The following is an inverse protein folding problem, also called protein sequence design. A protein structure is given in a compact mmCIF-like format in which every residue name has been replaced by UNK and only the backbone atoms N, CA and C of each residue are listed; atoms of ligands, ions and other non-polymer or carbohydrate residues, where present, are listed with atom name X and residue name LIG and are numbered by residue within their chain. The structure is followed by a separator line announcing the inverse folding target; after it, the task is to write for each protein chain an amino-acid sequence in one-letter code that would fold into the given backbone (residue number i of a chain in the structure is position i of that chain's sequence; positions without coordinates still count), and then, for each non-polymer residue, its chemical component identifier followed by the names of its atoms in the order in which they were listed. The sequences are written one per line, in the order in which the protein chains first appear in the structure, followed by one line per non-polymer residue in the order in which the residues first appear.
data_IF_963626019876
#
_entry.id   IF_963626019876
#
_cell.length_a   1.000
_cell.length_b   1.000
_cell.length_c   1.000
_cell.angle_alpha   90.00
_cell.angle_beta   90.00
_cell.angle_gamma   90.00
#
_symmetry.space_group_name_H-M   'P 1'
#
loop_
_entity.id
_entity.type
_entity.pdbx_description
1 polymer ?
#
# COMPACT_ATOMS: atom_id res chain seq x y z
N UNK A 1 44.29 9.72 25.25
CA UNK A 1 43.26 9.75 24.35
C UNK A 1 42.78 8.73 23.98
N UNK A 2 41.59 9.08 24.17
CA UNK A 2 40.19 8.38 23.70
C UNK A 2 40.32 8.14 22.33
N UNK A 3 40.43 6.64 21.94
CA UNK A 3 40.41 6.19 20.60
C UNK A 3 39.08 6.37 20.21
N UNK A 4 38.59 7.61 19.15
CA UNK A 4 37.21 7.41 18.52
C UNK A 4 37.09 5.90 17.90
N UNK A 5 35.68 5.80 18.63
CA UNK A 5 34.88 4.18 18.05
C UNK A 5 34.56 3.96 16.47
N UNK A 6 35.54 3.49 16.53
CA UNK A 6 35.55 2.95 14.68
C UNK A 6 34.14 3.22 13.80
N UNK A 7 33.81 3.87 13.27
CA UNK A 7 32.59 3.60 12.41
C UNK A 7 31.91 2.02 12.25
N UNK A 8 31.00 1.45 12.13
CA UNK A 8 30.33 0.66 11.90
C UNK A 8 30.31 0.50 9.97
N UNK A 9 30.62 -0.33 9.49
CA UNK A 9 30.50 -0.25 7.91
C UNK A 9 29.61 -1.69 7.61
N UNK A 10 28.75 -1.03 6.69
CA UNK A 10 27.50 -1.97 5.90
C UNK A 10 27.31 -2.81 4.88
N UNK A 11 27.63 -3.58 4.19
CA UNK A 11 27.09 -3.18 2.57
C UNK A 11 26.00 -4.04 2.07
N UNK A 12 25.36 -3.46 1.49
CA UNK A 12 23.78 -3.29 0.75
C UNK A 12 23.95 -4.42 -0.50
N UNK A 13 23.35 -5.23 -0.98
CA UNK A 13 23.57 -5.96 -2.12
C UNK A 13 22.04 -5.82 -2.60
N UNK A 14 22.37 -5.17 -3.60
CA UNK A 14 21.11 -4.77 -4.82
C UNK A 14 20.83 -3.48 -4.24
N UNK A 15 20.62 -2.45 -5.20
CA UNK A 15 19.75 -1.03 -5.21
C UNK A 15 18.64 -0.89 -6.03
N UNK A 16 17.41 -1.93 -5.72
CA UNK A 16 16.04 -1.95 -5.31
C UNK A 16 15.75 -1.25 -3.94
N UNK A 17 13.85 -0.77 -4.39
CA UNK A 17 13.44 -0.01 -3.14
C UNK A 17 13.79 -0.47 -1.86
N UNK A 18 13.86 -1.50 -1.65
CA UNK A 18 14.35 -2.00 -0.32
C UNK A 18 15.61 -1.85 0.28
N UNK A 19 16.62 -2.48 -0.36
CA UNK A 19 18.07 -1.80 -0.37
C UNK A 19 18.35 -0.66 0.01
N UNK A 20 17.55 -0.12 -1.14
CA UNK A 20 18.23 1.79 -1.27
C UNK A 20 17.29 2.63 -0.40
N UNK A 21 16.52 1.93 0.24
CA UNK A 21 15.15 2.49 1.81
C UNK A 21 16.46 2.06 2.73
N UNK A 22 17.28 0.84 3.24
CA UNK A 22 17.76 0.52 4.32
C UNK A 22 18.93 0.98 4.12
N UNK A 23 19.20 0.89 2.97
CA UNK A 23 21.47 2.02 3.05
C UNK A 23 20.91 3.30 3.48
N UNK A 24 20.23 4.37 2.69
CA UNK A 24 19.79 5.25 3.43
C UNK A 24 19.47 5.63 4.69
N UNK A 25 18.90 4.34 5.65
CA UNK A 25 18.66 4.50 7.03
C UNK A 25 20.02 3.94 7.70
N UNK A 26 20.67 3.13 7.51
CA UNK A 26 21.68 2.99 7.73
C UNK A 26 23.02 3.82 8.28
N UNK A 27 22.82 4.97 7.13
CA UNK A 27 23.52 5.26 6.84
C UNK A 27 23.37 6.89 7.65
N UNK A 28 22.26 6.73 7.95
CA UNK A 28 21.37 7.99 8.63
C UNK A 28 21.65 7.31 10.29
N UNK A 29 21.71 6.33 10.44
CA UNK A 29 22.40 5.71 11.79
C UNK A 29 23.55 5.85 12.08
N UNK A 30 24.55 7.00 11.15
CA UNK A 30 26.06 6.65 11.58
C UNK A 30 26.99 5.51 10.74
N UNK A 31 26.36 4.69 10.16
CA UNK A 31 27.41 3.11 9.73
C UNK A 31 28.03 4.08 8.34
N UNK A 32 28.88 3.76 7.74
CA UNK A 32 29.65 3.56 6.37
C UNK A 32 28.79 2.89 5.34
N UNK A 33 28.20 3.47 4.55
CA UNK A 33 27.18 2.13 3.75
C UNK A 33 27.80 2.56 2.59
N UNK A 34 28.05 0.85 1.41
CA UNK A 34 28.30 0.97 0.65
C UNK A 34 26.85 -0.08 -0.34
N UNK A 35 26.41 0.44 -1.56
CA UNK A 35 25.66 -0.40 -2.14
C UNK A 35 26.10 -0.94 -3.50
N UNK A 36 26.23 -1.97 -3.45
CA UNK A 36 26.72 -3.30 -4.71
C UNK A 36 25.17 -3.41 -5.56
N UNK A 37 25.32 -2.53 -6.71
CA UNK A 37 24.04 -3.44 -8.11
C UNK A 37 24.69 -3.81 -8.86
N UNK A 38 24.44 -5.05 -9.43
CA UNK A 38 24.48 -6.07 -10.76
C UNK A 38 24.19 -5.02 -11.78
N UNK A 39 23.40 -4.09 -12.11
CA UNK A 39 23.08 -3.76 -13.03
C UNK A 39 23.75 -2.28 -13.26
N UNK A 40 23.55 -1.49 -14.36
CA UNK A 40 24.13 -0.49 -14.73
C UNK A 40 23.17 1.05 -14.26
N UNK A 41 21.81 0.73 -13.55
CA UNK A 41 20.90 1.40 -13.23
C UNK A 41 20.65 0.52 -11.67
N UNK A 42 19.46 1.90 -11.16
CA UNK A 42 19.17 1.65 -9.68
C UNK A 42 17.28 1.65 -9.95
N UNK A 43 16.55 0.35 -8.92
CA UNK A 43 15.67 0.60 -8.59
C UNK A 43 14.88 -1.06 -8.70
N UNK A 44 16.12 -1.92 -9.23
CA UNK A 44 16.01 -3.14 -9.27
C UNK A 44 14.28 -4.05 -10.09
N UNK A 45 13.46 -4.42 -9.39
CA UNK A 45 12.05 -4.32 -10.32
C UNK A 45 11.53 -2.93 -10.57
N UNK A 46 11.89 -2.06 -9.36
CA UNK A 46 11.07 -0.65 -9.41
C UNK A 46 11.98 -0.01 -10.49
N UNK A 47 12.45 -0.39 -12.18
CA UNK A 47 13.54 -0.20 -13.12
C UNK A 47 12.43 0.56 -13.74
N UNK A 48 12.86 1.50 -14.73
CA UNK A 48 12.68 2.46 -15.79
C UNK A 48 12.97 2.32 -17.41
N UNK A 49 12.38 1.63 -18.13
CA UNK A 49 12.73 1.35 -19.48
C UNK A 49 12.52 2.39 -20.49
N UNK A 50 13.34 2.92 -21.07
CA UNK A 50 13.16 4.02 -21.46
C UNK A 50 13.79 3.74 -23.42
N UNK A 51 13.00 4.03 -24.06
CA UNK A 51 12.70 4.08 -25.49
C UNK A 51 13.63 4.84 -26.41
N UNK A 52 14.00 4.74 -27.47
CA UNK A 52 14.56 5.58 -28.28
C UNK A 52 13.89 6.58 -28.54
N UNK A 53 12.27 6.05 -28.81
CA UNK A 53 10.83 7.31 -29.14
C UNK A 53 10.70 8.05 -27.89
N UNK A 54 11.63 7.84 -26.73
CA UNK A 54 11.17 8.78 -25.79
C UNK A 54 9.83 8.24 -24.94
N UNK A 55 9.20 7.35 -25.26
CA UNK A 55 8.37 6.37 -24.37
C UNK A 55 9.24 6.10 -23.36
N UNK A 56 8.32 5.84 -21.74
CA UNK A 56 9.01 5.20 -20.64
C UNK A 56 8.17 4.23 -20.16
N UNK A 57 8.52 3.34 -19.32
CA UNK A 57 8.14 2.19 -19.19
C UNK A 57 8.07 1.57 -17.56
N UNK A 58 7.24 1.63 -16.53
CA UNK A 58 7.59 1.20 -15.49
C UNK A 58 7.84 -0.74 -15.59
N UNK A 59 8.97 -1.12 -14.85
CA UNK A 59 8.84 -2.58 -15.42
C UNK A 59 8.42 -3.33 -14.08
N UNK A 60 8.13 -2.76 -13.36
CA UNK A 60 7.26 -3.97 -12.16
C UNK A 60 6.05 -3.14 -11.46
N UNK A 61 5.91 -2.50 -10.52
CA UNK A 61 5.04 -1.88 -10.00
C UNK A 61 4.40 -0.86 -10.58
N UNK A 62 3.01 -0.97 -10.37
CA UNK A 62 1.95 0.11 -11.06
C UNK A 62 0.55 0.37 -10.11
N UNK A 63 1.13 0.07 -9.06
CA UNK A 63 0.23 0.50 -7.82
C UNK A 63 0.80 0.89 -6.93
N UNK A 64 0.76 2.44 -6.29
CA UNK A 64 1.02 2.35 -5.36
C UNK A 64 0.25 2.20 -3.61
N UNK A 65 0.12 1.37 -2.89
CA UNK A 65 -0.59 1.04 -1.81
C UNK A 65 0.35 1.43 -0.44
N UNK A 66 -0.72 1.78 0.56
CA UNK A 66 -0.09 2.33 1.65
C UNK A 66 0.58 3.70 1.82
N UNK A 67 0.60 4.44 1.10
CA UNK A 67 1.29 5.75 1.05
C UNK A 67 1.93 6.40 2.41
N UNK A 68 1.43 5.82 3.01
CA UNK A 68 2.10 6.45 5.13
C UNK A 68 3.03 5.38 4.85
N UNK A 69 3.29 4.86 4.56
CA UNK A 69 4.70 3.78 5.14
C UNK A 69 5.78 4.85 3.66
N UNK A 70 5.38 4.79 3.33
CA UNK A 70 6.50 5.68 2.03
C UNK A 70 6.40 7.22 2.82
N UNK A 71 5.93 7.77 3.27
CA UNK A 71 5.80 9.53 3.89
C UNK A 71 6.45 9.08 5.58
N UNK A 72 6.20 7.86 6.20
CA UNK A 72 7.08 7.44 7.32
C UNK A 72 8.31 7.18 6.92
N UNK A 73 8.81 6.55 5.82
CA UNK A 73 10.04 6.03 5.19
C UNK A 73 10.76 7.02 4.97
N UNK A 74 10.28 8.53 4.42
CA UNK A 74 11.08 10.23 4.46
C UNK A 74 10.98 10.46 5.46
N UNK A 75 10.37 10.17 6.40
CA UNK A 75 10.19 10.80 7.57
C UNK A 75 11.12 10.81 8.16
N UNK A 76 11.64 9.56 8.71
CA UNK A 76 12.33 9.32 9.19
C UNK A 76 13.99 8.93 9.04
N UNK A 77 14.57 9.54 7.92
CA UNK A 77 15.38 10.00 6.95
C UNK A 77 15.62 11.86 6.96
N UNK A 78 14.51 12.14 8.34
CA UNK A 78 14.40 13.72 8.19
C UNK A 78 14.04 14.78 7.00
N UNK A 79 13.34 13.96 6.08
CA UNK A 79 12.42 15.19 5.16
C UNK A 79 11.21 14.11 4.74
N UNK A 80 10.67 14.48 3.99
CA UNK A 80 9.16 14.04 3.10
C UNK A 80 9.12 13.85 2.14
N UNK A 81 8.27 12.93 0.97
CA UNK A 81 8.02 12.47 -0.10
C UNK A 81 8.05 14.27 -0.61
N UNK A 82 7.20 15.01 -0.74
CA UNK A 82 6.84 16.23 -0.85
C UNK A 82 7.99 16.99 -1.22
N UNK A 83 9.19 17.09 -0.12
CA UNK A 83 10.56 18.01 0.10
C UNK A 83 11.59 17.08 -0.55
N UNK A 84 11.24 15.95 -1.21
CA UNK A 84 12.06 15.26 -2.39
C UNK A 84 11.75 15.67 -3.88
N UNK A 85 10.50 16.30 -3.91
CA UNK A 85 9.89 16.63 -5.14
C UNK A 85 8.94 14.89 -5.65
N UNK A 86 8.56 14.47 -4.96
CA UNK A 86 8.00 13.08 -5.20
C UNK A 86 6.29 13.46 -5.16
N UNK A 87 5.35 14.11 -6.49
CA UNK A 87 4.29 14.26 -6.10
C UNK A 87 3.35 12.81 -6.18
N UNK A 88 2.47 12.28 -5.22
CA UNK A 88 2.13 11.13 -5.46
C UNK A 88 0.47 12.07 -5.64
N UNK A 89 -0.24 11.25 -6.77
CA UNK A 89 -1.73 11.49 -7.28
C UNK A 89 -2.61 10.09 -6.88
N UNK A 90 -3.83 10.38 -6.07
CA UNK A 90 -4.75 9.17 -5.80
C UNK A 90 -5.63 8.81 -7.73
N UNK A 91 -5.21 7.71 -7.52
CA UNK A 91 -6.65 7.08 -9.13
C UNK A 91 -7.79 7.82 -8.44
N UNK A 92 -8.34 8.45 -9.63
CA UNK A 92 -9.89 8.07 -9.05
C UNK A 92 -10.76 8.33 -10.29
N UNK A 93 -11.13 6.84 -11.46
CA UNK A 93 -11.35 6.20 -10.00
C UNK A 93 -10.13 4.94 -9.89
N UNK A 94 -10.27 3.88 -8.68
CA UNK A 94 -9.13 3.46 -8.63
C UNK A 94 -8.41 2.31 -10.15
N UNK A 95 -9.38 1.66 -10.54
CA UNK A 95 -9.02 1.12 -11.60
C UNK A 95 -10.56 0.58 -12.12
N UNK A 96 -10.99 -0.08 -13.31
CA UNK A 96 -12.13 -0.29 -14.07
C UNK A 96 -11.89 -2.12 -14.76
N UNK A 97 -12.62 -2.85 -13.48
CA UNK A 97 -12.56 -3.93 -13.65
C UNK A 97 -13.60 -4.35 -15.64
N UNK A 98 -13.16 -5.08 -16.50
CA UNK A 98 -14.19 -5.21 -17.76
C UNK A 98 -14.26 -7.15 -17.93
N UNK A 99 -15.46 -6.85 -17.62
CA UNK A 99 -16.10 -8.23 -18.20
C UNK A 99 -16.21 -8.76 -19.88
N UNK A 100 -15.50 -10.38 -20.09
CA UNK A 100 -16.20 -10.89 -21.27
C UNK A 100 -16.98 -10.18 -22.09
N UNK A 101 -18.33 -9.85 -21.78
CA UNK A 101 -19.81 -9.14 -22.24
C UNK A 101 -19.68 -7.73 -22.55
N UNK A 102 -18.37 -6.96 -21.88
CA UNK A 102 -17.85 -6.10 -22.15
C UNK A 102 -18.73 -4.90 -21.36
N UNK A 103 -19.31 -5.97 -20.25
CA UNK A 103 -19.77 -4.80 -19.09
C UNK A 103 -18.31 -4.02 -18.13
N UNK A 104 -18.55 -3.42 -17.37
CA UNK A 104 -17.50 -3.21 -16.13
C UNK A 104 -17.96 -2.75 -15.19
N UNK A 105 -17.24 -2.70 -14.08
CA UNK A 105 -17.12 -2.64 -12.55
C UNK A 105 -15.70 -1.28 -12.07
N UNK A 106 -16.32 -0.21 -11.87
CA UNK A 106 -15.71 0.91 -11.21
C UNK A 106 -15.05 0.55 -9.88
N UNK A 107 -13.87 0.34 -9.87
CA UNK A 107 -13.44 0.11 -8.77
C UNK A 107 -13.12 1.67 -7.63
N UNK A 108 -13.24 2.41 -6.79
CA UNK A 108 -13.03 3.95 -6.28
C UNK A 108 -13.09 3.34 -4.93
N UNK A 109 -12.37 4.00 -3.94
CA UNK A 109 -12.43 4.80 -2.81
C UNK A 109 -13.36 5.69 -2.45
N UNK A 110 -14.55 6.38 -3.42
CA UNK A 110 -15.31 7.09 -3.02
C UNK A 110 -16.64 5.82 -2.69
N UNK A 111 -16.76 6.32 -1.91
CA UNK A 111 -18.44 5.16 -1.10
C UNK A 111 -19.48 5.32 -1.93
N UNK A 112 -19.95 6.76 -2.61
CA UNK A 112 -20.80 7.47 -2.92
C UNK A 112 -21.17 6.39 -4.09
N UNK A 113 -20.01 6.39 -5.27
CA UNK A 113 -19.82 5.62 -6.27
C UNK A 113 -19.41 4.34 -6.08
N UNK A 114 -18.89 3.70 -5.24
CA UNK A 114 -19.18 2.40 -4.64
C UNK A 114 -20.68 1.74 -4.29
N UNK A 115 -21.31 2.98 -3.99
CA UNK A 115 -22.73 2.41 -3.64
C UNK A 115 -23.80 1.90 -5.11
N UNK A 116 -23.34 3.40 -5.64
CA UNK A 116 -23.98 2.86 -7.19
C UNK A 116 -24.01 1.58 -7.99
N UNK A 117 -22.33 1.25 -7.92
CA UNK A 117 -21.85 0.16 -8.48
C UNK A 117 -22.17 -1.10 -8.36
N UNK A 118 -21.84 -1.01 -6.43
CA UNK A 118 -22.38 -2.56 -6.06
C UNK A 118 -24.34 -2.90 -6.15
N UNK A 119 -24.71 -1.72 -5.97
CA UNK A 119 -26.16 -1.94 -6.66
C UNK A 119 -27.17 -2.17 -7.74
N UNK A 120 -26.13 -1.84 -8.63
CA UNK A 120 -26.04 -1.99 -10.16
C UNK A 120 -26.29 -3.45 -10.11
N UNK A 121 -25.67 -4.42 -9.38
CA UNK A 121 -25.33 -5.94 -9.75
C UNK A 121 -25.75 -6.41 -8.62
N UNK A 122 -26.17 -6.48 -7.53
CA UNK A 122 -26.75 -6.66 -6.14
C UNK A 122 -28.12 -6.35 -5.98
N UNK A 123 -28.45 -4.90 -6.40
CA UNK A 123 -29.30 -4.65 -5.45
C UNK A 123 -29.43 -3.61 -4.49
N UNK A 124 -30.58 -3.30 -4.16
CA UNK A 124 -30.31 -2.09 -3.34
C UNK A 124 -29.60 -2.73 -1.57
N UNK A 125 -30.01 -4.07 -1.29
CA UNK A 125 -29.59 -4.73 -0.12
C UNK A 125 -28.25 -5.12 -0.40
N UNK A 126 -27.19 -4.94 -1.58
CA UNK A 126 -26.23 -5.46 -1.57
C UNK A 126 -25.18 -4.09 -1.16
N UNK A 127 -25.98 -3.01 -1.02
CA UNK A 127 -24.79 -2.02 -0.42
C UNK A 127 -24.53 -2.00 1.06
N UNK A 128 -25.71 -3.01 1.84
CA UNK A 128 -25.44 -3.23 3.19
C UNK A 128 -24.39 -4.49 3.76
N UNK A 129 -24.17 -5.67 2.42
CA UNK A 129 -23.35 -6.31 2.37
C UNK A 129 -21.81 -6.35 1.65
N UNK A 130 -22.06 -4.80 0.89
CA UNK A 130 -20.71 -4.44 0.94
C UNK A 130 -19.82 -3.74 2.15
N UNK A 131 -20.65 -3.02 3.14
CA UNK A 131 -20.11 -2.40 4.11
C UNK A 131 -19.77 -3.19 5.18
N UNK A 132 -20.81 -4.31 5.34
CA UNK A 132 -20.39 -5.58 5.87
C UNK A 132 -19.00 -6.10 5.68
N UNK A 133 -18.81 -6.06 4.13
CA UNK A 133 -17.35 -6.82 3.64
C UNK A 133 -16.19 -5.96 3.89
N UNK A 134 -16.79 -4.44 3.91
CA UNK A 134 -15.72 -3.97 4.32
C UNK A 134 -15.81 -3.48 5.82
N UNK A 135 -16.23 -4.01 6.76
CA UNK A 135 -15.64 -3.98 8.19
C UNK A 135 -15.18 -4.71 8.42
N UNK A 136 -15.52 -6.57 8.08
CA UNK A 136 -14.35 -7.74 8.20
C UNK A 136 -13.27 -7.28 7.50
N UNK A 137 -13.36 -6.69 6.09
CA UNK A 137 -11.80 -6.46 5.70
C UNK A 137 -11.05 -5.00 6.50
N UNK A 138 -11.78 -4.10 6.93
CA UNK A 138 -10.96 -3.46 8.09
C UNK A 138 -10.19 -4.12 9.32
N UNK A 139 -11.32 -4.70 9.75
CA UNK A 139 -10.75 -5.57 10.52
C UNK A 139 -9.66 -6.64 10.66
N UNK A 140 -9.47 -7.14 9.22
CA UNK A 140 -8.19 -8.26 9.16
C UNK A 140 -7.14 -7.18 8.63
N UNK A 141 -6.94 -5.92 8.05
CA UNK A 141 -6.14 -4.66 7.95
C UNK A 141 -5.25 -4.63 9.50
N UNK A 142 -6.49 -4.14 10.67
CA UNK A 142 -5.96 -3.73 11.41
C UNK A 142 -4.81 -4.33 12.39
N UNK A 143 -5.49 -5.69 12.03
CA UNK A 143 -4.89 -7.08 13.26
C UNK A 143 -3.56 -7.48 12.58
N UNK A 144 -3.45 -7.29 11.11
CA UNK A 144 -2.57 -7.21 9.95
C UNK A 144 -1.50 -6.70 10.63
N UNK A 145 -1.55 -5.61 10.73
CA UNK A 145 -0.71 -4.09 10.55
C UNK A 145 -0.31 -4.33 11.86
N UNK A 146 -1.27 -4.20 13.14
CA UNK A 146 -0.75 -4.37 14.71
C UNK A 146 0.24 -5.87 14.90
N UNK A 147 -0.04 -6.87 15.03
CA UNK A 147 0.80 -7.75 14.73
C UNK A 147 1.66 -8.83 13.61
N UNK A 148 1.22 -8.21 12.34
CA UNK A 148 2.04 -9.23 11.68
C UNK A 148 3.04 -8.41 10.92
N UNK A 149 2.46 -7.19 9.49
CA UNK A 149 2.94 -6.73 9.32
C UNK A 149 4.46 -5.80 10.04
N UNK A 150 4.10 -5.28 10.84
CA UNK A 150 5.21 -4.01 11.87
C UNK A 150 6.11 -5.37 12.82
N UNK A 151 6.05 -6.59 12.64
CA UNK A 151 7.18 -7.14 13.44
C UNK A 151 7.98 -8.25 12.90
N UNK A 152 8.77 -8.63 13.15
CA UNK A 152 9.92 -9.57 12.25
C UNK A 152 9.74 -11.10 13.72
N UNK A 153 9.66 -12.09 12.25
CA UNK A 153 9.33 -13.39 12.53
C UNK A 153 10.66 -14.53 12.51
N UNK A 154 11.35 -14.24 13.09
CA UNK A 154 12.91 -15.23 13.56
C UNK A 154 12.59 -16.71 13.70
N UNK A 155 11.42 -16.66 13.74
CA UNK A 155 11.17 -18.59 13.96
C UNK A 155 9.52 -18.44 14.19
N UNK A 156 9.45 -20.34 13.60
CA UNK A 156 8.03 -20.92 13.99
C UNK A 156 7.64 -20.37 15.46
N UNK A 157 8.19 -20.63 16.28
CA UNK A 157 8.29 -20.36 17.89
C UNK A 157 7.97 -18.78 18.23
N UNK A 158 8.34 -17.80 17.34
CA UNK A 158 8.22 -16.91 17.51
C UNK A 158 6.40 -16.61 16.98
N UNK A 159 5.95 -16.86 16.16
CA UNK A 159 4.16 -16.86 15.34
C UNK A 159 3.62 -17.24 16.53
N UNK A 160 3.56 -18.44 17.70
CA UNK A 160 2.82 -18.83 18.69
C UNK A 160 2.87 -17.91 19.97
N UNK A 161 2.02 -16.84 19.68
CA UNK A 161 1.70 -15.97 20.42
C UNK A 161 0.15 -16.44 21.04
N UNK A 162 -0.12 -16.08 22.20
CA UNK A 162 -1.18 -17.00 22.62
C UNK A 162 -2.34 -15.36 22.51
N UNK A 163 -1.73 -14.18 22.01
CA UNK A 163 -2.30 -13.18 21.95
C UNK A 163 -2.81 -12.87 20.87
N UNK A 164 -1.77 -13.61 19.68
CA UNK A 164 -2.33 -13.70 18.17
C UNK A 164 -2.89 -14.72 17.82
N UNK A 165 -2.92 -15.58 18.65
CA UNK A 165 -3.71 -17.35 18.49
C UNK A 165 -5.53 -16.67 18.71
N UNK A 166 -5.82 -16.22 19.60
CA UNK A 166 -7.15 -15.50 19.68
C UNK A 166 -7.87 -14.97 18.43
N UNK A 167 -6.79 -14.52 17.60
CA UNK A 167 -7.30 -13.39 16.19
C UNK A 167 -7.27 -14.51 15.52
N UNK A 168 -6.82 -15.71 15.31
CA UNK A 168 -7.04 -16.64 14.26
C UNK A 168 -8.33 -16.86 13.52
N UNK A 169 -8.95 -17.04 14.54
CA UNK A 169 -10.57 -17.01 14.16
C UNK A 169 -11.17 -15.67 13.59
N UNK A 170 -11.09 -14.53 14.42
CA UNK A 170 -11.29 -13.28 13.34
C UNK A 170 -10.36 -13.38 11.65
N UNK A 171 -9.29 -13.55 11.92
CA UNK A 171 -8.27 -13.64 10.49
C UNK A 171 -8.92 -14.64 9.42
N UNK A 172 -9.52 -15.77 9.96
CA UNK A 172 -10.52 -16.54 8.53
C UNK A 172 -8.86 -17.44 7.84
N UNK A 173 -7.90 -17.06 8.25
CA UNK A 173 -6.54 -18.08 7.53
C UNK A 173 -7.07 -19.20 6.79
N UNK A 174 -7.83 -19.81 7.35
CA UNK A 174 -8.07 -21.40 6.70
C UNK A 174 -9.15 -21.11 5.64
N UNK A 175 -10.08 -20.74 5.47
CA UNK A 175 -11.29 -20.13 4.70
C UNK A 175 -10.55 -19.60 3.33
N UNK A 176 -10.82 -19.34 2.06
CA UNK A 176 -10.38 -18.82 1.14
C UNK A 176 -10.90 -17.35 0.77
N UNK A 177 -10.43 -16.83 0.15
CA UNK A 177 -11.45 -15.08 -0.17
C UNK A 177 -12.47 -14.99 -0.44
N UNK A 178 -12.42 -16.66 -1.51
CA UNK A 178 -13.40 -16.35 -2.46
C UNK A 178 -14.98 -16.96 -1.60
N UNK A 179 -14.75 -17.85 -0.88
CA UNK A 179 -15.57 -18.51 0.12
C UNK A 179 -16.08 -17.73 1.11
N UNK A 180 -15.29 -16.74 1.62
CA UNK A 180 -15.52 -15.36 2.53
C UNK A 180 -16.27 -14.50 1.91
N UNK A 181 -15.58 -14.21 0.84
CA UNK A 181 -16.37 -12.94 -0.06
C UNK A 181 -17.53 -13.50 -1.23
N UNK A 182 -18.22 -14.96 -1.00
CA UNK A 182 -19.48 -15.59 -1.00
C UNK A 182 -20.34 -15.31 0.23
N UNK A 183 -20.29 -14.81 1.20
CA UNK A 183 -21.16 -14.39 2.41
C UNK A 183 -21.68 -12.92 2.16
N UNK A 184 -20.56 -12.21 1.29
CA UNK A 184 -20.85 -10.66 0.95
C UNK A 184 -21.95 -10.36 -0.22
N UNK A 185 -21.22 -10.99 -1.20
CA UNK A 185 -21.66 -10.87 -2.90
C UNK A 185 -22.42 -12.05 -3.19
N UNK A 186 -23.53 -11.90 -3.61
CA UNK A 186 -24.28 -13.20 -4.12
C UNK A 186 -23.92 -13.31 -5.91
N UNK A 187 -24.12 -12.52 -6.32
CA UNK A 187 -23.35 -12.78 -8.03
C UNK A 187 -22.17 -12.66 -7.73
N UNK A 188 -21.95 -13.81 -9.29
CA UNK A 188 -20.00 -14.44 -9.28
C UNK A 188 -19.72 -13.39 -9.70
N UNK A 189 -19.66 -12.44 -10.46
CA UNK A 189 -19.24 -10.80 -11.18
C UNK A 189 -18.68 -10.10 -9.97
N UNK A 190 -19.70 -9.86 -8.83
CA UNK A 190 -18.92 -8.85 -7.87
C UNK A 190 -18.25 -10.08 -6.86
N UNK A 191 -18.35 -11.22 -6.38
CA UNK A 191 -17.45 -12.11 -6.01
C UNK A 191 -16.09 -12.04 -6.79
N UNK A 192 -15.58 -12.08 -7.78
CA UNK A 192 -14.59 -12.08 -9.08
C UNK A 192 -14.02 -10.40 -8.25
N UNK A 193 -14.82 -9.50 -8.76
CA UNK A 193 -14.29 -7.85 -8.34
C UNK A 193 -13.53 -8.15 -7.10
N UNK A 194 -14.30 -8.59 -6.06
CA UNK A 194 -13.82 -8.53 -4.68
C UNK A 194 -12.80 -9.44 -4.17
N UNK A 195 -12.66 -10.53 -5.04
CA UNK A 195 -11.36 -11.29 -4.94
C UNK A 195 -10.34 -11.14 -5.84
N UNK A 196 -10.24 -10.25 -6.43
CA UNK A 196 -9.32 -9.97 -7.92
C UNK A 196 -8.08 -9.51 -6.98
N UNK A 197 -8.21 -9.00 -5.83
CA UNK A 197 -6.73 -8.22 -5.24
C UNK A 197 -5.81 -9.39 -5.01
N UNK A 198 -5.98 -10.82 -5.37
CA UNK A 198 -5.63 -11.84 -4.87
C UNK A 198 -4.19 -12.24 -5.79
N UNK A 199 -4.35 -11.35 -6.92
CA UNK A 199 -3.59 -11.25 -8.08
C UNK A 199 -2.04 -10.52 -7.63
N UNK A 200 -2.41 -9.82 -6.57
CA UNK A 200 -1.44 -9.01 -5.92
C UNK A 200 0.01 -10.10 -5.31
N UNK A 201 -0.46 -11.34 -4.82
CA UNK A 201 0.13 -12.17 -4.51
C UNK A 201 0.33 -13.70 -5.16
N UNK A 202 0.49 -13.28 -6.45
CA UNK A 202 0.24 -14.50 -7.56
C UNK A 202 -0.32 -15.43 -7.69
N UNK A 203 -1.50 -15.47 -6.34
CA UNK A 203 -2.23 -16.77 -5.72
C UNK A 203 -3.65 -16.69 -6.23
N UNK A 204 -4.91 -18.06 -6.48
CA UNK A 204 -5.78 -18.27 -6.68
C UNK A 204 -6.63 -17.57 -5.78
N UNK A 205 -8.26 -16.93 -6.37
CA UNK A 205 -8.89 -16.49 -4.59
C UNK A 205 -9.24 -17.36 -4.60
N UNK A 206 -9.00 -18.77 -4.96
CA UNK A 206 -9.82 -20.05 -4.41
C UNK A 206 -8.57 -20.57 -2.84
N UNK A 207 -7.90 -20.36 -3.37
CA UNK A 207 -6.63 -20.69 -2.46
C UNK A 207 -6.34 -19.70 -1.01
N UNK A 208 -6.23 -18.34 -1.81
CA UNK A 208 -5.42 -17.21 -1.21
C UNK A 208 -6.73 -17.41 0.36
N UNK A 209 -5.94 -16.84 1.43
CA UNK A 209 -6.44 -17.21 2.68
C UNK A 209 -7.48 -15.90 2.69
N UNK A 210 -8.36 -15.97 3.50
CA UNK A 210 -9.62 -14.79 4.23
C UNK A 210 -9.13 -13.42 4.08
N UNK A 211 -7.81 -13.91 5.26
CA UNK A 211 -6.97 -12.59 5.88
C UNK A 211 -6.74 -11.56 4.40
N UNK A 212 -6.78 -11.91 3.50
CA UNK A 212 -6.16 -10.91 2.25
C UNK A 212 -6.94 -10.06 2.27
N UNK A 213 -8.26 -10.00 2.17
CA UNK A 213 -9.18 -8.79 1.83
C UNK A 213 -8.49 -7.71 2.96
N UNK A 214 -7.54 -7.28 3.58
CA UNK A 214 -6.86 -6.46 3.95
C UNK A 214 -6.18 -5.75 3.22
N UNK A 215 -5.76 -6.11 1.96
CA UNK A 215 -5.70 -5.73 0.78
C UNK A 215 -6.52 -4.84 -0.39
N UNK A 216 -7.66 -5.69 0.21
CA UNK A 216 -8.86 -5.08 -0.79
C UNK A 216 -9.26 -3.52 0.26
N UNK A 217 -9.27 -3.89 1.75
CA UNK A 217 -9.51 -2.69 2.27
C UNK A 217 -8.61 -1.54 2.31
N UNK A 218 -7.31 -1.54 1.61
CA UNK A 218 -6.44 -0.24 1.33
C UNK A 218 -7.09 0.25 0.28
N UNK A 219 -7.22 -0.37 -0.99
CA UNK A 219 -7.49 -0.09 -1.96
C UNK A 219 -8.71 0.62 -1.82
N UNK A 220 -9.88 0.41 -1.29
CA UNK A 220 -11.39 0.71 -1.00
C UNK A 220 -11.55 1.92 -0.03
N UNK A 221 -10.36 1.74 0.65
CA UNK A 221 -10.47 2.75 2.13
C UNK A 221 -9.10 4.11 1.69
N UNK A 222 -7.83 3.80 1.42
CA UNK A 222 -6.78 4.68 1.39
C UNK A 222 -6.93 4.86 -0.22
N UNK A 223 -7.07 4.31 -0.93
CA UNK A 223 -7.09 4.32 -2.46
C UNK A 223 -5.61 3.95 -3.18
N UNK A 224 -6.02 3.91 -4.28
CA UNK A 224 -4.45 3.93 -5.13
C UNK A 224 -3.78 5.28 -5.66
N UNK A 225 -2.95 5.10 -5.57
CA UNK A 225 -1.53 6.06 -5.69
C UNK A 225 -0.85 6.05 -6.83
N UNK A 226 -0.20 6.98 -7.36
CA UNK A 226 0.15 7.36 -8.52
C UNK A 226 1.54 8.41 -8.70
N UNK A 227 2.96 7.92 -8.24
CA UNK A 227 4.23 8.97 -8.11
C UNK A 227 4.26 9.88 -9.51
N UNK A 228 4.21 10.95 -9.75
CA UNK A 228 3.92 11.20 -10.81
C UNK A 228 5.48 11.60 -11.67
N UNK A 229 6.13 11.14 -12.40
CA UNK A 229 6.84 10.60 -13.40
C UNK A 229 7.30 9.06 -13.05
N UNK A 230 6.72 8.32 -12.17
CA UNK A 230 6.95 6.88 -12.26
C UNK A 230 6.78 6.02 -11.19
N UNK A 231 7.21 4.76 -11.23
CA UNK A 231 7.56 4.31 -9.76
C UNK A 231 8.91 4.50 -9.57
N UNK A 232 9.72 4.44 -10.46
CA UNK A 232 11.28 4.40 -10.20
C UNK A 232 11.47 5.63 -9.73
N UNK A 233 10.64 7.25 -9.69
CA UNK A 233 10.67 8.32 -9.09
C UNK A 233 11.33 8.25 -7.58
N UNK A 234 10.57 6.86 -7.15
CA UNK A 234 10.29 7.12 -5.44
C UNK A 234 12.18 6.75 -4.83
N UNK A 235 12.04 5.53 -5.77
CA UNK A 235 13.55 4.94 -5.43
C UNK A 235 14.58 5.69 -5.80
N UNK A 236 14.77 7.00 -7.12
CA UNK A 236 15.50 7.47 -7.73
C UNK A 236 16.03 8.70 -6.67
N UNK A 237 14.65 9.30 -5.54
CA UNK A 237 14.35 10.04 -4.21
C UNK A 237 15.37 9.48 -3.35
N UNK A 238 15.29 8.10 -2.90
CA UNK A 238 15.80 7.88 -1.90
C UNK A 238 17.10 7.43 -2.22
N UNK A 239 17.69 7.24 -3.57
CA UNK A 239 19.18 7.20 -4.06
C UNK A 239 19.92 8.35 -3.43
N UNK A 240 18.95 9.69 -3.63
CA UNK A 240 19.47 10.72 -3.90
C UNK A 240 19.83 11.32 -2.47
N UNK A 241 18.72 10.73 -1.90
CA UNK A 241 18.62 10.90 0.19
C UNK A 241 19.50 10.00 0.15
N UNK A 242 19.45 9.14 0.02
CA UNK A 242 21.37 7.94 0.73
C UNK A 242 22.66 8.46 -0.21
N UNK A 243 22.53 8.91 -0.76
CA UNK A 243 24.02 10.10 -1.29
C UNK A 243 24.46 11.05 -0.47
N UNK A 244 23.42 12.11 -0.45
CA UNK A 244 23.16 13.24 0.85
C UNK A 244 23.85 12.41 2.57
N UNK A 245 23.48 11.31 2.48
CA UNK A 245 23.74 10.98 4.28
C UNK A 245 25.13 10.21 3.86
N UNK A 246 25.90 9.98 2.91
CA UNK A 246 27.34 9.64 2.60
C UNK A 246 27.41 7.98 1.83
N UNK A 247 26.07 7.12 1.76
CA UNK A 247 25.74 6.11 1.28
C UNK A 247 26.67 5.89 -0.35
N UNK A 248 27.11 4.95 -0.60
CA UNK A 248 28.17 5.08 -1.76
C UNK A 248 27.55 3.76 -2.75
N UNK A 249 27.19 4.21 -3.94
CA UNK A 249 26.51 3.66 -4.47
C UNK A 249 27.46 2.84 -6.08
N UNK A 250 27.79 1.60 -5.92
CA UNK A 250 28.80 1.05 -7.13
C UNK A 250 28.00 0.11 -7.54
N UNK A 251 27.49 1.26 -8.70
CA UNK A 251 26.95 -0.24 -9.94
C UNK A 251 27.44 -0.42 -10.71
N UNK A 252 27.07 -1.50 -11.68
CA UNK A 252 27.90 -2.80 -12.31
C UNK A 252 28.80 -3.48 -11.67
N UNK A 253 28.17 -3.87 -10.45
CA UNK A 253 29.33 -4.54 -9.55
C UNK A 253 28.50 -5.37 -9.01
N UNK A 254 28.34 -7.11 -9.48
CA UNK A 254 27.65 -8.15 -9.35
C UNK A 254 28.57 -8.80 -7.96
N UNK A 255 28.01 -8.78 -7.16
CA UNK A 255 27.94 -9.82 -5.83
C UNK A 255 28.23 -11.43 -6.02
N UNK A 256 29.36 -11.59 -6.15
CA UNK A 256 29.58 -13.16 -6.44
C UNK A 256 29.21 -14.40 -5.43
N UNK A 257 29.07 -13.74 -3.94
CA UNK A 257 29.37 -14.60 -3.04
C UNK A 257 29.47 -13.47 -1.25
N UNK A 258 28.25 -14.02 -0.42
CA UNK A 258 28.71 -13.38 0.63
C UNK A 258 29.74 -14.68 1.45
N UNK A 259 30.52 -13.44 2.34
CA UNK A 259 31.58 -14.37 3.05
C UNK A 259 31.60 -14.15 4.05
N UNK A 260 31.79 -15.60 4.92
CA UNK A 260 31.32 -15.59 6.11
C UNK A 260 33.12 -15.84 7.04
N UNK A 261 32.65 -15.37 8.09
CA UNK A 261 33.61 -15.84 9.14
C UNK A 261 33.93 -17.10 9.21
N UNK A 262 35.29 -17.91 10.03
CA UNK A 262 35.81 -19.33 10.42
C UNK A 262 34.93 -20.45 11.11
N UNK A 263 33.63 -19.62 11.54
CA UNK A 263 32.63 -20.67 12.40
C UNK A 263 31.35 -20.85 11.13
N UNK A 264 31.57 -20.13 10.18
CA UNK A 264 30.43 -20.36 8.98
C UNK A 264 28.93 -19.60 9.39
N UNK A 265 28.86 -18.62 10.90
CA UNK A 265 27.53 -18.53 11.24
C UNK A 265 27.52 -16.84 11.09
N UNK A 266 28.47 -16.06 10.83
CA UNK A 266 28.45 -14.63 10.74
C UNK A 266 29.14 -14.16 9.28
N UNK A 267 28.52 -12.72 8.54
CA UNK A 267 28.75 -12.25 7.47
C UNK A 267 29.75 -11.49 8.02
N UNK A 268 31.28 -11.74 7.32
CA UNK A 268 32.15 -10.37 7.27
C UNK A 268 32.55 -9.71 5.66
N UNK A 269 31.45 -9.80 5.05
CA UNK A 269 31.82 -9.03 3.36
C UNK A 269 31.01 -9.73 2.55
N UNK A 270 31.96 -9.17 1.30
CA UNK A 270 31.00 -9.80 0.07
C UNK A 270 32.63 -9.90 -0.78
N UNK A 271 32.07 -10.74 -1.50
CA UNK A 271 33.11 -11.00 -3.31
C UNK A 271 32.92 -11.06 -4.09
N UNK A 272 32.99 -9.60 -5.18
CA UNK A 272 32.86 -9.39 -6.53
C UNK A 272 33.15 -10.45 -7.50
N UNK A 273 32.39 -9.81 -8.24
CA UNK A 273 32.71 -10.49 -9.84
C UNK A 273 34.22 -10.06 -10.17
N UNK A 274 35.33 -11.04 -10.25
CA UNK A 274 36.24 -10.18 -10.88
C UNK A 274 37.62 -10.41 -9.72
N UNK A 275 36.97 -10.90 -8.26
CA UNK A 275 37.81 -11.30 -7.03
C UNK A 275 37.99 -9.96 -6.30
N UNK A 276 37.08 -8.76 -6.29
CA UNK A 276 37.51 -8.19 -5.16
C UNK A 276 36.70 -8.45 -4.19
N UNK A 277 37.78 -8.18 -3.20
CA UNK A 277 37.02 -8.87 -1.54
C UNK A 277 36.80 -7.39 -0.99
N UNK A 278 35.54 -7.25 0.16
CA UNK A 278 34.74 -6.36 0.28
C UNK A 278 34.34 -6.38 1.59
N UNK A 279 35.16 -6.02 2.94
CA UNK A 279 34.80 -6.15 4.39
C UNK A 279 34.30 -5.79 4.74
N UNK A 280 32.73 -5.72 5.58
CA UNK A 280 31.93 -5.11 6.30
C UNK A 280 31.23 -6.15 7.50
N UNK A 281 31.68 -5.11 8.51
CA UNK A 281 30.39 -5.43 9.96
C UNK A 281 28.93 -5.90 9.67
N UNK A 282 28.14 -5.41 9.04
CA UNK A 282 27.08 -5.83 8.65
C UNK A 282 26.49 -6.38 6.97
N UNK A 283 25.84 -7.15 6.23
CA UNK A 283 25.91 -7.32 5.25
C UNK A 283 24.34 -7.51 5.01
N UNK A 284 23.84 -6.67 4.28
CA UNK A 284 22.51 -6.68 3.91
C UNK A 284 22.05 -7.70 2.22
N UNK A 285 21.04 -8.10 2.25
CA UNK A 285 21.06 -8.72 1.11
C UNK A 285 20.15 -8.37 0.29
N UNK A 286 19.39 -7.48 -0.26
CA UNK A 286 18.29 -7.27 -0.80
C UNK A 286 17.80 -7.95 -2.43
N UNK A 287 18.74 -8.94 -2.51
CA UNK A 287 18.17 -9.90 -3.95
C UNK A 287 17.02 -10.94 -3.43
N UNK A 288 16.88 -11.21 -4.25
CA UNK A 288 15.59 -12.82 -4.33
C UNK A 288 16.26 -13.62 -3.05
N UNK A 289 15.70 -14.14 -2.12
CA UNK A 289 15.69 -15.24 -1.28
C UNK A 289 16.25 -16.68 -1.73
N UNK A 290 15.56 -17.34 -2.58
CA UNK A 290 16.21 -18.39 -3.03
C UNK A 290 17.62 -18.08 -4.10
N UNK A 291 17.98 -17.06 -4.70
CA UNK A 291 18.91 -16.64 -5.79
C UNK A 291 20.08 -16.69 -4.36
N UNK A 292 19.92 -15.85 -3.34
CA UNK A 292 20.81 -15.47 -2.02
C UNK A 292 21.43 -17.05 -1.49
N UNK A 293 20.76 -17.90 -1.34
CA UNK A 293 20.77 -19.33 -0.75
C UNK A 293 21.75 -20.36 -2.09
N UNK A 294 20.93 -19.91 -3.29
CA UNK A 294 21.75 -20.65 -4.19
C UNK A 294 23.06 -20.13 -4.36
N UNK A 295 23.30 -18.92 -4.89
CA UNK A 295 23.85 -18.71 -5.48
C UNK A 295 25.21 -17.85 -4.88
N UNK A 296 24.70 -16.99 -3.56
CA UNK A 296 25.25 -16.08 -2.83
C UNK A 296 26.09 -16.65 -1.57
N UNK A 297 25.45 -17.38 -1.05
CA UNK A 297 25.81 -18.32 -0.03
C UNK A 297 26.21 -20.05 -0.40
N UNK A 298 26.94 -20.51 0.88
CA UNK A 298 28.07 -21.51 0.32
C UNK A 298 26.52 -22.95 -0.27
N UNK A 299 27.06 -23.93 -0.60
CA UNK A 299 26.18 -24.79 -1.00
C UNK A 299 25.84 -25.85 -0.09
N UNK A 300 26.50 -25.43 1.15
CA UNK A 300 26.34 -26.80 2.29
C UNK A 300 24.97 -25.92 3.56
N UNK A 301 25.08 -24.53 3.17
CA UNK A 301 23.49 -23.98 3.69
C UNK A 301 22.43 -24.37 2.77
N UNK A 302 22.64 -23.83 1.42
CA UNK A 302 21.56 -23.83 0.95
C UNK A 302 20.66 -25.26 0.64
N UNK A 303 21.09 -26.54 1.53
CA UNK A 303 20.61 -28.05 1.42
C UNK A 303 18.76 -27.92 2.03
N UNK A 304 18.29 -26.96 2.87
CA UNK A 304 17.38 -26.91 3.38
C UNK A 304 15.98 -26.45 1.97
N UNK A 305 16.79 -25.91 1.02
CA UNK A 305 15.66 -25.14 -0.23
C UNK A 305 16.06 -25.54 -1.72
N UNK A 306 16.84 -26.43 -1.75
CA UNK A 306 17.14 -27.51 -2.79
C UNK A 306 15.57 -28.05 -3.62
N UNK A 307 15.05 -27.70 -4.71
CA UNK A 307 13.73 -27.98 -5.10
C UNK A 307 12.65 -26.78 -5.09
N UNK A 308 12.57 -25.99 -4.59
CA UNK A 308 12.28 -24.74 -5.23
C UNK A 308 12.25 -24.46 -6.49
N UNK A 309 11.69 -23.98 -7.23
CA UNK A 309 11.68 -23.25 -8.54
C UNK A 309 12.25 -22.20 -8.30
N UNK A 310 13.26 -22.21 -9.66
CA UNK A 310 13.98 -20.82 -9.38
C UNK A 310 13.36 -19.71 -9.90
N UNK A 311 13.28 -18.22 -9.82
CA UNK A 311 12.76 -17.05 -10.09
C UNK A 311 12.45 -16.94 -11.44
N UNK A 312 11.57 -16.84 -12.26
CA UNK A 312 12.09 -16.29 -13.70
C UNK A 312 13.50 -15.45 -13.81
N UNK A 313 14.46 -15.47 -14.71
CA UNK A 313 15.00 -14.76 -14.52
C UNK A 313 14.65 -13.28 -15.11
N UNK A 314 15.52 -12.09 -14.23
CA UNK A 314 14.84 -10.77 -15.28
C UNK A 314 15.65 -10.62 -16.98
N UNK A 315 14.91 -10.87 -17.84
CA UNK A 315 14.95 -10.94 -19.11
C UNK A 315 17.05 -9.98 -19.19
N UNK A 316 17.54 -10.44 -19.46
CA UNK A 316 19.05 -9.74 -19.73
C UNK A 316 18.43 -8.23 -20.59
N UNK A 317 19.08 -7.32 -20.07
CA UNK A 317 18.59 -5.99 -20.51
C UNK A 317 19.26 -5.56 -22.11
N UNK A 318 19.68 -6.59 -22.64
CA UNK A 318 20.60 -6.80 -24.09
C UNK A 318 19.78 -7.94 -24.94
N UNK A 319 18.92 -8.39 -24.72
CA UNK A 319 18.34 -9.77 -25.56
C UNK A 319 17.29 -8.74 -26.35
N UNK A 320 17.21 -8.40 -27.47
CA UNK A 320 16.55 -7.73 -28.48
C UNK A 320 15.09 -8.23 -28.34
N UNK A 321 13.82 -8.10 -27.44
CA UNK A 321 12.89 -8.00 -27.18
C UNK A 321 11.97 -8.84 -28.99
N UNK A 322 12.43 -9.59 -29.51
CA UNK A 322 11.08 -9.96 -30.31
C UNK A 322 10.05 -10.71 -29.84
N UNK A 323 8.76 -9.80 -29.86
CA UNK A 323 7.86 -10.85 -28.95
C UNK A 323 7.34 -11.84 -29.82
N UNK A 324 7.45 -12.82 -28.85
CA UNK A 324 6.76 -14.42 -28.88
C UNK A 324 5.42 -14.67 -28.14
N UNK A 325 4.71 -14.78 -28.61
CA UNK A 325 3.34 -14.64 -28.11
C UNK A 325 2.95 -16.38 -28.21
N UNK A 326 2.97 -16.49 -27.04
CA UNK A 326 2.93 -18.03 -27.38
C UNK A 326 1.61 -18.45 -26.77
N UNK A 327 0.13 -18.77 -27.49
CA UNK A 327 -1.42 -19.28 -26.90
C UNK A 327 -1.59 -20.63 -27.19
N UNK A 328 -1.43 -21.08 -25.96
CA UNK A 328 -2.02 -22.96 -26.34
C UNK A 328 -3.28 -22.79 -27.06
N UNK A 329 -3.17 -24.38 -27.54
CA UNK A 329 -4.03 -24.64 -28.65
C UNK A 329 -5.50 -24.65 -28.62
N UNK A 330 -6.36 -23.53 -29.12
CA UNK A 330 -7.85 -23.63 -29.51
C UNK A 330 -7.94 -24.40 -30.30
N UNK A 331 -8.31 -25.85 -30.12
CA UNK A 331 -8.98 -26.30 -31.74
C UNK A 331 -10.64 -25.60 -32.23
N UNK A 332 -10.33 -24.61 -32.94
CA UNK A 332 -11.45 -24.42 -33.87
C UNK A 332 -10.65 -22.67 -34.80
N UNK A 333 -10.51 -22.91 -36.15
CA UNK A 333 -10.04 -21.86 -36.63
C UNK A 333 -10.61 -21.08 -36.64
N UNK A 334 -10.54 -19.70 -36.66
CA UNK A 334 -11.61 -18.67 -36.95
C UNK A 334 -11.23 -18.11 -38.58
N UNK A 335 -12.42 -18.16 -39.09
CA UNK A 335 -12.23 -17.36 -40.19
C UNK A 335 -11.47 -15.93 -40.28
N UNK A 336 -10.96 -15.70 -41.45
CA UNK A 336 -10.11 -14.37 -41.81
C UNK A 336 -10.49 -13.36 -40.88
N UNK A 337 -10.12 -12.19 -40.49
CA UNK A 337 -10.94 -11.07 -39.68
C UNK A 337 -11.13 -10.32 -40.76
N UNK A 338 -12.11 -9.16 -40.47
CA UNK A 338 -12.91 -8.54 -41.33
C UNK A 338 -11.77 -7.36 -41.53
N UNK A 339 -11.58 -6.53 -42.69
CA UNK A 339 -10.71 -5.88 -42.89
C UNK A 339 -11.40 -4.41 -42.06
N UNK A 340 -10.69 -3.68 -41.62
CA UNK A 340 -10.72 -2.44 -40.70
C UNK A 340 -11.18 -1.18 -42.34
N UNK A 341 -12.10 -0.80 -42.22
CA UNK A 341 -12.15 0.40 -43.42
C UNK A 341 -11.09 1.66 -43.02
N UNK A 342 -10.64 2.17 -44.03
CA UNK A 342 -10.02 3.02 -43.86
C UNK A 342 -10.48 4.41 -43.48
N UNK A 343 -9.56 5.27 -42.87
CA UNK A 343 -10.01 6.60 -42.13
C UNK A 343 -10.90 7.37 -42.89
N UNK A 344 -12.37 7.63 -43.18
CA UNK A 344 -13.13 8.73 -43.37
C UNK A 344 -12.25 9.78 -42.69
N UNK A 345 -12.28 10.84 -43.16
CA UNK A 345 -11.97 12.53 -42.79
C UNK A 345 -13.00 12.91 -42.43
N UNK A 346 -13.89 12.92 -41.23
CA UNK A 346 -15.20 13.33 -41.06
C UNK A 346 -14.51 14.44 -40.13
N UNK A 347 -14.54 15.75 -40.38
CA UNK A 347 -14.34 16.93 -39.80
C UNK A 347 -15.58 16.90 -38.72
N UNK A 348 -15.73 16.54 -38.15
CA UNK A 348 -16.70 16.54 -36.73
C UNK A 348 -16.25 18.30 -35.63
N UNK A 349 -17.13 19.19 -35.80
CA UNK A 349 -17.80 20.18 -35.14
C UNK A 349 -18.16 19.75 -33.78
N UNK A 350 -17.05 20.40 -33.06
CA UNK A 350 -17.06 20.28 -31.28
C UNK A 350 -18.96 20.36 -31.09
N UNK A 351 -19.04 19.98 -30.30
CA UNK A 351 -20.49 20.32 -29.43
C UNK A 351 -20.78 22.25 -28.96
N UNK A 352 -21.86 22.61 -29.82
CA UNK A 352 -21.65 24.14 -28.64
C UNK A 352 -22.26 23.76 -27.34
N UNK A 353 -21.15 24.67 -26.48
CA UNK A 353 -21.43 24.54 -25.02
C UNK A 353 -23.31 24.94 -24.80
N UNK A 354 -23.73 24.66 -24.05
CA UNK A 354 -24.82 24.67 -23.46
C UNK A 354 -25.56 25.88 -23.12
N UNK A 355 -26.95 26.76 -22.84
CA UNK A 355 -26.77 28.16 -22.58
C UNK A 355 -26.68 27.87 -21.21
N UNK A 356 -26.56 28.87 -20.62
CA UNK A 356 -25.61 29.16 -18.91
C UNK A 356 -27.33 29.36 -18.25
N UNK A 357 -28.89 29.17 -18.51
CA UNK A 357 -29.52 29.09 -18.21
C UNK A 357 -29.59 27.03 -17.63
N UNK A 358 -29.04 26.14 -18.25
CA UNK A 358 -29.91 24.95 -17.79
C UNK A 358 -28.52 24.77 -17.55
N UNK A 359 -27.42 25.01 -17.25
CA UNK A 359 -26.02 25.30 -16.24
C UNK A 359 -26.64 25.13 -15.28
N UNK A 360 -27.24 26.49 -14.61
CA UNK A 360 -27.88 27.00 -13.37
C UNK A 360 -28.70 25.62 -13.00
N UNK A 361 -29.87 25.14 -13.65
CA UNK A 361 -30.63 24.33 -13.65
C UNK A 361 -29.86 22.99 -12.98
N UNK A 362 -29.56 22.73 -13.49
CA UNK A 362 -28.12 21.76 -13.30
C UNK A 362 -27.14 21.76 -12.17
N UNK A 363 -27.28 22.68 -11.86
CA UNK A 363 -26.37 22.94 -10.41
C UNK A 363 -27.04 23.38 -9.64
N UNK A 364 -28.42 23.58 -9.55
CA UNK A 364 -29.61 23.71 -8.51
C UNK A 364 -29.85 21.97 -8.16
N UNK A 365 -30.11 21.99 -9.12
CA UNK A 365 -30.21 20.03 -9.12
C UNK A 365 -29.33 19.09 -8.16
N UNK A 366 -27.89 19.42 -8.99
CA UNK A 366 -26.79 18.86 -7.71
C UNK A 366 -26.55 19.24 -6.28
N UNK A 367 -27.13 20.83 -6.53
CA UNK A 367 -27.02 20.76 -4.70
C UNK A 367 -28.11 20.34 -4.27
N UNK A 368 -29.65 20.44 -4.36
CA UNK A 368 -30.50 19.43 -3.92
C UNK A 368 -30.13 18.38 -3.91
N UNK A 369 -30.08 17.31 -4.69
CA UNK A 369 -29.30 16.17 -4.82
C UNK A 369 -27.88 16.08 -3.88
N UNK A 370 -27.00 17.04 -3.42
CA UNK A 370 -26.16 16.85 -2.26
C UNK A 370 -27.02 17.30 -0.83
N UNK A 371 -28.50 17.67 -0.80
CA UNK A 371 -28.77 18.29 0.45
C UNK A 371 -29.69 16.98 0.85
N UNK A 372 -29.99 15.81 -0.20
CA UNK A 372 -30.74 14.48 0.11
C UNK A 372 -29.42 13.55 0.27
N UNK A 373 -28.87 13.46 0.35
CA UNK A 373 -27.34 13.06 0.60
C UNK A 373 -26.70 13.31 2.06
N UNK A 374 -26.95 14.46 2.59
CA UNK A 374 -26.78 14.39 3.72
C UNK A 374 -27.55 13.83 4.75
N UNK A 375 -28.67 13.39 4.56
CA UNK A 375 -29.48 12.85 5.38
C UNK A 375 -29.87 11.50 4.99
N UNK A 376 -28.92 10.61 4.01
CA UNK A 376 -28.85 9.63 4.53
C UNK A 376 -27.47 9.13 4.77
N UNK A 377 -26.36 9.71 4.53
CA UNK A 377 -25.13 9.96 5.57
C UNK A 377 -25.40 9.48 7.23
N UNK A 378 -26.26 10.84 7.57
CA UNK A 378 -26.80 11.06 9.04
C UNK A 378 -27.70 9.29 9.44
N UNK A 379 -28.45 8.88 8.68
CA UNK A 379 -28.59 6.87 8.80
C UNK A 379 -27.45 6.52 8.84
N UNK A 380 -26.21 5.99 7.85
CA UNK A 380 -25.78 5.40 8.29
C UNK A 380 -24.85 5.48 9.12
N UNK A 381 -24.76 6.91 9.61
CA UNK A 381 -23.79 7.12 10.83
C UNK A 381 -24.42 6.69 12.13
N UNK A 382 -25.49 6.99 12.28
CA UNK A 382 -26.68 6.84 13.08
C UNK A 382 -26.77 4.84 13.39
N UNK A 383 -26.59 4.61 12.25
CA UNK A 383 -26.58 2.65 12.30
C UNK A 383 -25.03 2.02 12.70
N UNK A 384 -24.01 3.29 11.89
CA UNK A 384 -22.65 2.42 12.42
C UNK A 384 -22.51 2.52 14.04
N UNK A 385 -23.57 3.79 14.76
CA UNK A 385 -23.26 3.70 16.19
C UNK A 385 -23.91 3.10 16.53
N UNK A 386 -24.92 2.46 16.64
CA UNK A 386 -26.03 1.72 16.82
C UNK A 386 -25.07 0.28 17.40
N UNK A 387 -23.94 -0.43 16.97
CA UNK A 387 -23.95 -1.64 16.61
C UNK A 387 -22.11 -1.83 16.88
N UNK A 388 -22.13 -2.75 17.84
CA UNK A 388 -20.51 -3.40 17.87
C UNK A 388 -19.96 -2.58 19.48
N UNK A 389 -20.64 -3.94 20.38
CA UNK A 389 -19.72 -3.84 22.16
C UNK A 389 -18.34 -3.09 22.49
N UNK A 390 -18.20 -2.36 23.19
CA UNK A 390 -16.89 -1.89 23.57
C UNK A 390 -16.06 -1.88 24.09
N UNK A 391 -15.13 -1.63 23.62
CA UNK A 391 -13.60 -2.19 24.07
C UNK A 391 -12.77 -0.91 23.31
N UNK A 392 -11.70 -0.28 23.02
CA UNK A 392 -10.90 0.40 22.76
C UNK A 392 -11.21 1.15 22.27
N UNK A 393 -11.78 2.55 23.15
CA UNK A 393 -11.56 4.32 22.91
C UNK A 393 -10.64 5.13 23.65
N UNK A 394 -10.25 4.01 24.52
CA UNK A 394 -9.48 4.99 25.80
C UNK A 394 -8.27 5.77 25.05
N UNK A 395 -7.31 5.33 24.42
CA UNK A 395 -6.34 5.75 24.56
C UNK A 395 -6.43 7.06 22.95
N UNK A 396 -7.27 6.78 22.05
CA UNK A 396 -6.79 8.32 21.08
C UNK A 396 -7.99 9.00 21.52
N UNK A 397 -8.34 9.23 22.90
CA UNK A 397 -8.97 10.97 23.65
C UNK A 397 -8.09 11.23 24.26
N UNK A 398 -6.73 10.53 24.34
CA UNK A 398 -5.66 11.41 24.97
C UNK A 398 -5.00 12.08 24.01
N UNK A 399 -4.47 11.17 22.92
CA UNK A 399 -3.80 11.70 21.62
C UNK A 399 -4.70 12.69 21.13
N UNK A 400 -5.79 12.60 20.79
CA UNK A 400 -6.48 13.68 20.42
C UNK A 400 -6.93 15.18 21.27
N UNK A 401 -7.10 15.09 21.97
CA UNK A 401 -6.95 16.26 22.88
C UNK A 401 -5.40 16.47 22.77
N UNK A 402 -4.67 16.04 23.27
CA UNK A 402 -3.02 16.09 22.68
C UNK A 402 -2.67 17.36 21.43
N UNK A 403 -3.53 16.69 20.71
CA UNK A 403 -3.36 17.48 19.17
C UNK A 403 -4.02 18.44 18.64
N UNK A 404 -4.97 18.59 19.51
CA UNK A 404 -6.30 19.69 19.71
C UNK A 404 -5.77 21.26 19.92
N UNK A 405 -4.90 20.50 21.43
CA UNK A 405 -4.49 21.63 22.08
C UNK A 405 -3.20 21.98 21.93
N UNK A 406 -2.73 21.20 20.70
CA UNK A 406 -1.24 21.48 19.78
C UNK A 406 -1.54 22.86 18.78
N UNK A 407 -2.76 22.31 17.68
CA UNK A 407 -2.85 22.89 16.81
C UNK A 407 -3.93 24.13 17.23
N UNK A 408 -4.20 24.66 18.50
CA UNK A 408 -4.92 25.85 18.80
C UNK A 408 -3.38 26.91 19.35
N UNK A 409 -2.11 26.69 19.03
CA UNK A 409 -1.01 26.94 19.19
C UNK A 409 -0.15 27.50 18.14
N UNK A 410 -0.54 27.12 16.88
CA UNK A 410 0.20 27.34 15.82
C UNK A 410 -0.50 28.43 14.64
N UNK A 411 -1.02 29.40 14.86
CA UNK A 411 -1.73 29.83 13.74
C UNK A 411 -1.26 30.44 11.99
N UNK A 412 -1.45 29.77 10.88
CA UNK A 412 -0.84 29.57 10.28
C UNK A 412 -1.46 30.08 8.82
N UNK A 413 -1.15 30.91 7.89
CA UNK A 413 -2.32 31.16 7.12
C UNK A 413 -3.42 30.58 5.51
N UNK A 414 -2.92 29.28 5.80
CA UNK A 414 -3.56 28.24 4.27
C UNK A 414 -4.42 27.06 5.13
N UNK A 415 -5.62 27.86 5.19
CA UNK A 415 -7.09 26.96 5.41
C UNK A 415 -7.76 26.41 4.69
N UNK A 416 -7.20 25.34 4.35
CA UNK A 416 -8.01 24.55 3.10
C UNK A 416 -9.25 23.76 3.52
N UNK A 417 -10.29 23.48 2.73
CA UNK A 417 -11.64 23.09 2.81
C UNK A 417 -11.79 22.17 3.36
N UNK A 418 -11.14 20.73 3.23
CA UNK A 418 -10.70 19.81 3.57
C UNK A 418 -10.66 19.91 5.37
N UNK A 419 -9.78 20.48 6.04
CA UNK A 419 -8.89 21.15 7.24
C UNK A 419 -10.58 22.08 7.95
N UNK A 420 -11.66 22.73 7.43
CA UNK A 420 -12.28 23.45 7.47
C UNK A 420 -13.75 21.97 7.92
N UNK A 421 -13.67 20.97 7.08
CA UNK A 421 -14.52 20.38 7.01
C UNK A 421 -13.76 19.05 8.14
N UNK A 422 -12.73 18.72 8.57
CA UNK A 422 -12.37 18.16 9.88
C UNK A 422 -12.43 18.34 11.08
N UNK A 423 -12.34 19.98 11.44
CA UNK A 423 -12.57 20.82 12.43
C UNK A 423 -14.70 20.91 12.42
N UNK A 424 -15.30 20.85 11.18
CA UNK A 424 -16.84 21.21 11.51
C UNK A 424 -17.30 19.37 12.03
N UNK A 425 -16.41 18.35 11.43
CA UNK A 425 -16.70 17.06 12.31
C UNK A 425 -16.54 16.70 13.91
N UNK A 426 -15.73 17.50 13.97
CA UNK A 426 -14.94 17.50 15.25
C UNK A 426 -15.70 18.13 16.71
N UNK A 427 -16.21 19.33 15.52
CA UNK A 427 -17.09 20.19 16.88
C UNK A 427 -18.67 19.20 16.78
N UNK A 428 -18.82 18.78 15.64
CA UNK A 428 -20.54 18.52 16.17
C UNK A 428 -20.36 16.69 16.50
N UNK A 429 -19.42 16.22 16.74
CA UNK A 429 -18.57 14.94 17.40
C UNK A 429 -19.23 15.52 18.70
N UNK A 430 -18.43 16.84 19.69
CA UNK A 430 -18.67 17.67 20.83
C UNK A 430 -19.52 17.67 20.80
N UNK A 431 -20.38 18.48 20.22
CA UNK A 431 -22.17 19.15 20.55
C UNK A 431 -22.83 17.77 20.31
N UNK A 432 -22.76 17.47 19.91
CA UNK A 432 -23.73 15.37 20.20
C UNK A 432 -23.28 14.69 21.46
N UNK A 433 -21.95 14.79 22.17
CA UNK A 433 -21.78 14.49 23.29
C UNK A 433 -22.45 15.24 24.47
N UNK A 434 -22.22 16.71 23.97
CA UNK A 434 -22.88 17.64 25.48
C UNK A 434 -24.44 17.43 25.13
N UNK A 435 -25.47 17.49 23.99
CA UNK A 435 -26.67 16.91 23.63
C UNK A 435 -26.87 16.06 24.15
N UNK A 436 -26.48 15.00 24.08
CA UNK A 436 -27.30 12.95 24.73
C UNK A 436 -26.21 12.58 25.32
N UNK A 437 -25.70 13.05 26.53
CA UNK A 437 -24.88 12.11 27.60
C UNK A 437 -25.58 10.93 28.04
N UNK A 438 -26.60 11.13 28.05
CA UNK A 438 -27.50 9.25 28.30
C UNK A 438 -27.04 8.47 27.15
N UNK A 439 -26.35 8.71 25.85
CA UNK A 439 -25.93 7.27 25.45
C UNK A 439 -24.46 6.97 25.93
N UNK A 440 -24.19 6.81 26.37
CA UNK A 440 -22.88 6.97 27.67
C UNK A 440 -22.69 6.14 28.95
N UNK A 441 -23.95 5.49 29.33
CA UNK A 441 -24.11 5.12 30.56
C UNK A 441 -23.63 3.73 31.16
N UNK A 442 -23.58 2.77 30.02
CA UNK A 442 -23.38 1.41 30.38
C UNK A 442 -22.54 0.40 30.38
N UNK A 443 -21.00 1.78 30.44
CA UNK A 443 -19.37 1.36 30.65
C UNK A 443 -19.48 1.35 31.95
N UNK A 444 -19.43 0.56 33.10
CA UNK A 444 -19.18 0.29 34.21
C UNK A 444 -17.64 1.27 34.75
N UNK A 445 -17.38 1.96 35.19
CA UNK A 445 -16.60 2.86 36.30
C UNK A 445 -17.31 3.68 37.59
N UNK A 446 -17.08 3.29 38.20
CA UNK A 446 -17.64 4.20 39.29
C UNK A 446 -16.49 4.22 39.55
N UNK A 447 -15.73 5.67 39.76
CA UNK A 447 -15.58 6.06 40.52
C UNK A 447 -15.89 8.15 41.07
N UNK A 448 -15.92 8.52 42.17
CA UNK A 448 -16.53 9.55 42.91
C UNK A 448 -15.77 10.74 42.45
N UNK A 449 -15.45 11.59 41.65
CA UNK A 449 -14.91 12.91 42.44
C UNK A 449 -15.90 13.87 42.16
N UNK A 450 -16.11 14.52 43.80
CA UNK A 450 -16.78 15.90 44.17
C UNK A 450 -16.00 16.84 43.36
N UNK A 451 -16.39 17.77 42.48
CA UNK A 451 -16.09 18.93 42.42
C UNK A 451 -16.85 20.13 43.19
N UNK A 452 -15.92 20.69 44.37
CA UNK A 452 -16.88 22.03 45.00
C UNK A 452 -15.32 22.41 45.79
N UNK A 453 -14.94 23.60 44.68
CA UNK A 453 -14.41 25.09 45.12
C UNK A 453 -13.56 25.26 46.41
N UNK A 454 -13.01 26.12 45.88
CA UNK A 454 -11.96 26.99 46.86
C UNK A 454 -10.87 26.95 47.85
N UNK A 455 -9.72 27.47 47.14
CA UNK A 455 -9.12 28.75 47.73
C UNK A 455 -7.50 28.30 48.24
N UNK A 456 -6.81 28.93 48.11
CA UNK A 456 -5.69 29.45 49.23
C UNK A 456 -4.41 28.71 49.70
N UNK A 457 -3.11 29.19 49.36
CA UNK A 457 -2.00 28.91 49.79
C UNK A 457 -1.21 27.88 49.49
#
# INVERSE_FOLDING_TARGET
MSEKPRQKTAIVIGAGIGGTATAARLAHAGLAVTVLEKNDFTGGRCSLLTTASGYRFDQGPSLLLLPRLFHQTFAELGTSLEGEGVELRKCEPNYRIWFGDGASFEMSSDLARMKKEVEKWEGRDGWERYLGYLQEAHRHYELSVEHVLLKNFTSLASMLRPSFLRHLFELHPFESIWTRAGKYFWTERLRRVFTFGSMYMGMSPFDAPGTYSLLQYTELCEGIWYPVGGFHRVVEKLVEVGEREGVVYRLGRAVERIVLDGSGERAVGVRLEGGEMMEADVVVNNSDLVYAYTHLLAPEQSASLQGQPEPHPVPDANAAIAPTVLYPPFDAAPGPPPSLPAPQSRAQTLPVAPPASKIAEDRDAIIAAHEELDNDERAATEWLAKDVNGRIYRTQREDAKARLDKAKFEANPYDSPERKLAQRIESEKVRLFEAHPEWWPNIGIREKVNYDSKATA
#
